data_IF_428009730339
#
_entry.id   IF_428009730339
#
_cell.length_a   1.000
_cell.length_b   1.000
_cell.length_c   1.000
_cell.angle_alpha   90.00
_cell.angle_beta   90.00
_cell.angle_gamma   90.00
#
_symmetry.space_group_name_H-M   'P 1'
#
loop_
_entity.id
_entity.type
_entity.pdbx_description
1 polymer ?
#
# COMPACT_ATOMS: atom_id res chain seq x y z
N UNK A 1 -30.39 18.25 78.67
CA UNK A 1 -30.98 17.15 77.55
C UNK A 1 -30.20 16.53 76.21
N UNK A 2 -30.54 15.34 76.48
CA UNK A 2 -29.49 14.63 75.52
C UNK A 2 -30.21 14.51 74.34
N UNK A 3 -28.99 14.33 72.94
CA UNK A 3 -29.34 13.80 71.94
C UNK A 3 -27.95 13.92 71.30
N UNK A 4 -27.28 12.88 71.34
CA UNK A 4 -26.12 12.63 70.36
C UNK A 4 -26.89 11.85 69.07
N UNK A 5 -26.35 12.68 68.31
CA UNK A 5 -26.32 12.24 66.91
C UNK A 5 -25.16 11.24 66.69
N UNK A 6 -25.50 9.65 66.62
CA UNK A 6 -24.24 8.63 65.79
C UNK A 6 -23.87 9.15 64.88
N UNK A 7 -22.60 10.03 64.57
CA UNK A 7 -22.87 10.11 63.50
C UNK A 7 -22.08 8.68 62.68
N UNK A 8 -22.44 7.80 61.44
CA UNK A 8 -21.83 6.78 60.93
C UNK A 8 -20.44 6.95 60.74
N UNK A 9 -19.79 6.87 61.44
CA UNK A 9 -18.50 7.12 60.80
C UNK A 9 -17.88 4.89 60.08
N UNK A 10 -18.52 5.23 59.00
CA UNK A 10 -18.16 4.65 57.96
C UNK A 10 -17.90 5.08 56.53
N UNK A 11 -16.74 4.58 56.07
CA UNK A 11 -16.53 4.92 54.95
C UNK A 11 -16.92 5.20 53.76
N UNK A 12 -17.04 6.11 52.43
CA UNK A 12 -18.31 6.22 51.96
C UNK A 12 -18.23 5.04 51.14
N UNK A 13 -19.90 4.60 50.50
CA UNK A 13 -19.26 3.05 49.48
C UNK A 13 -19.03 3.45 48.49
N UNK A 14 -18.38 2.54 48.47
CA UNK A 14 -17.53 2.51 47.25
C UNK A 14 -18.15 2.72 46.06
N UNK A 15 -18.57 3.90 45.41
CA UNK A 15 -19.63 3.58 44.27
C UNK A 15 -18.86 3.15 42.72
N UNK A 16 -17.58 3.81 43.19
CA UNK A 16 -17.12 3.28 41.92
C UNK A 16 -17.09 1.75 41.82
N UNK A 17 -16.73 1.04 42.85
CA UNK A 17 -16.84 -0.89 42.11
C UNK A 17 -17.92 -1.45 42.04
N UNK A 18 -19.15 -0.49 42.29
CA UNK A 18 -20.07 -0.89 41.81
C UNK A 18 -20.44 -0.33 40.16
N UNK A 19 -20.22 0.66 39.85
CA UNK A 19 -20.25 1.37 38.48
C UNK A 19 -19.20 0.45 37.90
N UNK A 20 -18.14 0.22 38.09
CA UNK A 20 -17.01 -0.77 36.83
C UNK A 20 -17.89 -1.86 36.90
N UNK A 21 -18.01 -2.48 38.35
CA UNK A 21 -18.90 -4.15 38.20
C UNK A 21 -20.34 -3.68 36.87
N UNK A 22 -20.84 -2.89 36.76
CA UNK A 22 -22.20 -2.26 35.87
C UNK A 22 -21.38 -2.29 34.20
N UNK A 23 -20.14 -1.58 34.10
CA UNK A 23 -20.38 -1.80 32.92
C UNK A 23 -19.12 -2.51 32.51
N UNK A 24 -18.73 -3.94 33.15
CA UNK A 24 -18.38 -4.88 32.89
C UNK A 24 -19.27 -6.11 32.47
N UNK A 25 -20.58 -5.71 32.90
CA UNK A 25 -21.50 -6.34 33.20
C UNK A 25 -22.31 -5.99 31.46
N UNK A 26 -22.18 -5.02 31.36
CA UNK A 26 -23.15 -4.10 30.16
C UNK A 26 -21.99 -4.56 28.91
N UNK A 27 -20.69 -4.47 29.05
CA UNK A 27 -19.98 -5.24 28.28
C UNK A 27 -20.11 -6.61 27.70
N UNK A 28 -19.99 -7.36 28.92
CA UNK A 28 -20.34 -9.00 28.66
C UNK A 28 -21.97 -9.26 27.80
N UNK A 29 -22.92 -8.19 28.54
CA UNK A 29 -24.12 -8.75 27.83
C UNK A 29 -24.33 -8.66 26.46
N UNK A 30 -23.56 -7.22 26.01
CA UNK A 30 -23.37 -6.58 24.80
C UNK A 30 -22.90 -7.29 23.93
N UNK A 31 -21.77 -8.10 24.27
CA UNK A 31 -20.16 -9.38 23.56
C UNK A 31 -21.36 -10.73 23.60
N UNK A 32 -22.26 -10.59 24.12
CA UNK A 32 -23.39 -12.46 23.73
C UNK A 32 -24.37 -11.63 23.11
N UNK A 33 -24.97 -10.65 22.70
CA UNK A 33 -26.09 -10.16 22.27
C UNK A 33 -25.43 -10.08 20.79
N UNK A 34 -23.98 -9.38 20.36
CA UNK A 34 -23.45 -9.46 19.44
C UNK A 34 -22.84 -10.78 18.48
N UNK A 35 -22.29 -11.27 19.37
CA UNK A 35 -21.99 -13.04 18.88
C UNK A 35 -23.06 -13.38 19.01
N UNK A 36 -24.00 -13.62 19.92
CA UNK A 36 -24.83 -14.37 19.60
C UNK A 36 -25.70 -14.31 18.09
N UNK A 37 -26.23 -13.10 18.01
CA UNK A 37 -26.48 -12.52 16.57
C UNK A 37 -25.58 -13.16 15.29
N UNK A 38 -24.21 -12.75 15.11
CA UNK A 38 -23.73 -13.32 14.40
C UNK A 38 -23.58 -14.89 14.25
N UNK A 39 -23.54 -15.75 15.25
CA UNK A 39 -23.46 -17.07 15.33
C UNK A 39 -24.99 -17.48 14.85
N UNK A 40 -26.14 -17.01 15.23
CA UNK A 40 -27.21 -17.33 14.47
C UNK A 40 -26.98 -17.28 12.93
N UNK A 41 -26.72 -15.74 12.52
CA UNK A 41 -26.74 -15.93 10.90
C UNK A 41 -25.66 -16.80 10.07
N UNK A 42 -24.30 -16.80 10.90
CA UNK A 42 -23.38 -18.21 10.43
C UNK A 42 -24.12 -19.47 10.68
N UNK A 43 -24.86 -20.32 11.36
CA UNK A 43 -25.42 -21.17 11.36
C UNK A 43 -26.89 -21.39 10.33
N UNK A 44 -27.15 -20.38 10.43
CA UNK A 44 -28.35 -20.51 9.19
C UNK A 44 -28.40 -20.34 8.02
N UNK A 45 -26.92 -19.51 7.61
CA UNK A 45 -26.53 -19.73 6.49
C UNK A 45 -25.39 -20.87 6.01
N UNK A 46 -25.05 -21.68 7.02
CA UNK A 46 -24.19 -23.16 6.84
C UNK A 46 -25.07 -24.11 6.22
N UNK A 47 -26.10 -23.92 7.33
CA UNK A 47 -27.43 -25.26 7.27
C UNK A 47 -28.14 -24.78 5.76
N UNK A 48 -28.84 -23.82 5.48
CA UNK A 48 -29.53 -23.59 4.37
C UNK A 48 -28.25 -23.65 2.93
N UNK A 49 -26.81 -22.98 2.62
CA UNK A 49 -26.32 -22.89 1.51
C UNK A 49 -24.84 -23.74 1.45
N UNK A 50 -24.03 -24.44 2.95
CA UNK A 50 -23.46 -25.50 2.91
C UNK A 50 -22.01 -25.19 1.89
N UNK A 51 -21.88 -25.69 1.29
CA UNK A 51 -20.44 -25.36 0.52
C UNK A 51 -20.63 -23.72 -0.32
N UNK A 52 -21.86 -23.77 -0.46
CA UNK A 52 -22.21 -22.05 -1.51
C UNK A 52 -21.60 -20.90 -0.22
N UNK A 53 -21.44 -21.42 0.66
CA UNK A 53 -21.54 -20.73 2.02
C UNK A 53 -20.04 -20.82 2.83
N UNK A 54 -19.21 -22.03 2.87
CA UNK A 54 -18.17 -22.55 3.33
C UNK A 54 -17.13 -22.26 2.52
N UNK A 55 -17.22 -22.05 1.11
CA UNK A 55 -15.99 -21.76 0.09
C UNK A 55 -15.55 -20.60 0.15
N UNK A 56 -16.60 -19.55 -0.22
CA UNK A 56 -15.55 -17.97 -0.06
C UNK A 56 -15.85 -17.50 1.38
N UNK A 57 -15.79 -18.45 2.41
CA UNK A 57 -15.80 -17.97 3.70
C UNK A 57 -13.92 -19.02 4.01
N UNK A 58 -14.13 -19.98 3.54
CA UNK A 58 -12.77 -20.72 3.43
C UNK A 58 -11.29 -20.12 3.25
N UNK A 59 -11.97 -19.07 1.78
CA UNK A 59 -10.71 -18.24 1.25
C UNK A 59 -10.73 -17.35 1.88
N UNK A 60 -11.50 -16.71 2.25
CA UNK A 60 -11.58 -15.43 3.18
C UNK A 60 -10.29 -15.49 4.02
N UNK A 61 -10.71 -16.93 5.19
CA UNK A 61 -10.09 -17.07 6.14
C UNK A 61 -8.64 -16.94 5.67
N UNK A 62 -8.41 -18.02 4.79
CA UNK A 62 -6.99 -17.91 3.97
C UNK A 62 -6.46 -16.72 3.90
N UNK A 63 -7.03 -16.32 3.01
CA UNK A 63 -6.50 -14.79 2.76
C UNK A 63 -5.95 -13.82 3.96
N UNK A 64 -6.89 -14.03 5.21
CA UNK A 64 -6.78 -13.34 6.34
C UNK A 64 -5.68 -13.32 7.07
N UNK A 65 -5.53 -14.69 6.82
CA UNK A 65 -4.16 -15.13 7.55
C UNK A 65 -2.85 -14.62 6.80
N UNK A 66 -2.89 -14.86 5.83
CA UNK A 66 -1.49 -15.14 5.09
C UNK A 66 -1.33 -13.50 4.60
N UNK A 67 -2.15 -12.31 4.06
CA UNK A 67 -1.94 -11.21 4.14
C UNK A 67 -1.82 -10.40 5.28
N UNK A 68 -2.42 -10.71 6.53
CA UNK A 68 -2.47 -10.25 8.05
C UNK A 68 -1.24 -10.57 8.75
N UNK A 69 -0.61 -11.80 8.59
CA UNK A 69 0.35 -12.17 8.73
C UNK A 69 1.84 -11.20 7.69
N UNK A 70 1.62 -11.30 6.69
CA UNK A 70 2.82 -10.28 5.90
C UNK A 70 2.30 -8.85 6.45
N UNK A 71 1.50 -8.70 6.63
CA UNK A 71 1.17 -7.16 6.97
C UNK A 71 1.28 -6.69 8.85
N UNK A 72 0.93 -7.70 9.00
CA UNK A 72 0.96 -7.20 11.00
C UNK A 72 1.85 -8.02 11.65
N UNK A 73 2.92 -8.88 11.05
CA UNK A 73 3.43 -9.94 11.96
C UNK A 73 4.98 -9.27 12.29
N UNK A 74 5.48 -8.71 13.52
CA UNK A 74 6.71 -8.84 13.79
C UNK A 74 7.35 -9.82 13.88
N UNK A 75 8.43 -9.92 13.16
CA UNK A 75 9.88 -10.94 13.87
C UNK A 75 11.03 -10.76 14.65
N UNK A 76 11.49 -9.16 14.93
CA UNK A 76 12.14 -8.72 15.85
C UNK A 76 11.78 -8.73 16.68
N UNK A 77 12.35 -10.04 17.54
CA UNK A 77 11.73 -10.47 19.06
C UNK A 77 13.15 -9.87 20.06
N UNK A 78 13.89 -9.27 19.50
CA UNK A 78 15.29 -8.03 20.30
C UNK A 78 14.62 -6.82 20.82
N UNK A 79 13.84 -5.79 19.85
CA UNK A 79 13.38 -4.98 20.34
C UNK A 79 12.41 -5.03 20.64
N UNK A 80 10.86 -5.94 20.08
CA UNK A 80 9.54 -6.36 20.78
C UNK A 80 8.89 -4.79 21.28
N UNK A 81 9.30 -3.89 20.79
CA UNK A 81 8.00 -2.89 21.60
C UNK A 81 6.59 -2.47 20.88
N UNK A 82 5.61 -2.35 21.43
CA UNK A 82 4.65 -2.13 21.00
C UNK A 82 4.10 -0.77 21.37
N UNK A 83 3.26 -0.13 20.16
CA UNK A 83 3.00 1.16 20.52
C UNK A 83 1.16 0.49 21.24
N UNK A 84 0.60 0.24 21.29
CA UNK A 84 -0.55 -0.01 21.98
C UNK A 84 -0.17 -0.33 23.18
N UNK A 85 0.72 -1.84 22.84
CA UNK A 85 1.04 -1.91 25.41
C UNK A 85 1.84 -0.79 25.52
N UNK A 86 2.58 -0.20 25.00
CA UNK A 86 3.49 0.78 25.33
C UNK A 86 2.27 2.14 26.08
N UNK A 87 1.35 3.00 24.99
CA UNK A 87 0.92 3.82 25.17
C UNK A 87 -0.48 3.42 26.21
N UNK A 88 -1.24 2.01 26.54
CA UNK A 88 -2.02 1.64 27.20
C UNK A 88 -0.92 2.09 28.86
N UNK A 89 0.02 1.59 28.97
CA UNK A 89 0.50 1.24 30.09
C UNK A 89 1.21 2.75 30.71
N UNK A 90 1.35 3.47 29.53
CA UNK A 90 1.59 5.21 29.69
C UNK A 90 0.42 5.35 30.37
N UNK A 91 -0.96 5.39 29.63
CA UNK A 91 -1.86 5.81 29.98
C UNK A 91 -2.45 5.63 31.68
N UNK A 92 -2.24 4.26 31.53
CA UNK A 92 -2.70 3.74 32.69
C UNK A 92 -1.85 3.93 34.01
N UNK A 93 -0.59 4.65 34.29
CA UNK A 93 0.23 5.01 34.33
C UNK A 93 -0.23 6.58 35.28
N UNK A 94 -0.38 7.54 34.03
CA UNK A 94 -1.20 8.77 34.02
C UNK A 94 -2.61 8.92 34.97
N UNK A 95 -3.41 7.72 35.04
CA UNK A 95 -4.68 7.49 35.58
C UNK A 95 -4.52 7.09 37.15
N UNK A 96 -3.57 6.38 37.43
CA UNK A 96 -3.26 5.79 39.46
C UNK A 96 -2.11 6.41 39.61
N UNK A 97 -1.58 7.77 38.89
CA UNK A 97 -0.43 8.76 39.69
C UNK A 97 -1.66 9.08 40.37
N UNK A 98 -0.43 9.24 41.83
CA UNK A 98 -0.60 10.79 42.94
C UNK A 98 -0.21 12.26 42.04
N UNK A 99 -1.15 13.54 42.25
CA UNK A 99 -0.79 14.28 41.24
C UNK A 99 0.33 15.01 41.53
N UNK A 100 0.50 14.96 43.41
CA UNK A 100 2.02 15.66 43.44
C UNK A 100 3.65 14.96 42.68
N UNK A 101 3.41 13.89 42.48
CA UNK A 101 4.53 12.96 41.98
C UNK A 101 5.35 13.10 40.74
N UNK A 102 6.78 13.75 40.75
CA UNK A 102 6.71 14.10 39.47
C UNK A 102 6.18 13.13 38.14
N UNK A 103 6.45 13.51 36.83
CA UNK A 103 6.10 12.33 35.85
C UNK A 103 7.14 12.00 35.10
N UNK A 104 8.06 10.75 35.46
CA UNK A 104 8.77 9.56 34.98
C UNK A 104 8.38 8.74 33.91
N UNK A 105 8.63 9.49 32.43
CA UNK A 105 7.93 8.58 30.83
C UNK A 105 8.68 7.98 30.90
N UNK A 106 9.02 6.73 30.81
CA UNK A 106 10.14 5.89 29.71
C UNK A 106 9.72 6.18 28.60
N UNK A 107 10.66 6.67 28.05
CA UNK A 107 10.61 6.60 26.45
C UNK A 107 10.68 5.19 25.62
N UNK A 108 9.10 5.34 24.47
CA UNK A 108 9.64 4.25 23.67
C UNK A 108 10.69 3.29 23.44
N UNK A 109 11.29 3.92 23.02
CA UNK A 109 12.69 3.61 22.70
C UNK A 109 13.24 2.21 23.56
N UNK A 110 13.27 2.57 25.02
CA UNK A 110 13.70 1.40 25.37
C UNK A 110 12.44 0.87 26.03
N UNK A 111 11.41 0.59 25.67
CA UNK A 111 10.29 0.39 26.13
C UNK A 111 10.19 -1.52 25.32
N UNK A 112 10.33 -2.57 26.46
CA UNK A 112 9.94 -3.94 25.67
C UNK A 112 8.89 -4.54 26.65
N UNK A 113 8.11 -5.13 25.85
CA UNK A 113 7.69 -7.00 26.57
C UNK A 113 8.36 -7.47 26.60
N UNK A 114 7.93 -8.84 27.46
CA UNK A 114 8.19 -10.06 27.90
C UNK A 114 8.26 -10.53 26.46
N UNK A 115 8.95 -11.89 26.00
CA UNK A 115 8.88 -12.90 24.79
C UNK A 115 7.84 -13.10 25.20
N UNK A 116 7.08 -14.23 25.95
CA UNK A 116 6.05 -14.82 25.31
C UNK A 116 4.63 -13.75 25.26
N UNK A 117 4.51 -12.33 25.91
CA UNK A 117 3.32 -11.68 25.41
C UNK A 117 3.84 -11.18 24.53
N UNK A 118 4.71 -10.98 23.68
CA UNK A 118 5.16 -10.02 21.97
C UNK A 118 4.61 -11.43 20.90
N UNK A 119 4.82 -12.40 21.63
CA UNK A 119 4.55 -13.93 20.68
C UNK A 119 2.87 -13.90 21.08
N UNK A 120 2.26 -13.55 22.11
CA UNK A 120 0.99 -14.10 21.78
C UNK A 120 0.19 -12.60 21.33
N UNK A 121 0.80 -11.99 21.33
CA UNK A 121 0.68 -10.51 20.63
C UNK A 121 0.25 -10.09 19.02
N UNK A 122 1.51 -10.99 18.94
CA UNK A 122 1.58 -11.28 17.21
C UNK A 122 0.59 -12.44 16.85
N UNK A 123 0.14 -13.08 17.13
CA UNK A 123 -0.69 -13.97 17.14
C UNK A 123 -2.67 -13.50 17.22
N UNK A 124 -2.58 -12.52 18.41
CA UNK A 124 -3.64 -11.73 18.68
C UNK A 124 -4.07 -10.38 17.14
N UNK A 125 -2.94 -9.96 16.85
CA UNK A 125 -3.21 -9.28 15.72
C UNK A 125 -3.84 -9.77 14.71
N UNK A 126 -3.01 -10.81 14.18
CA UNK A 126 -3.63 -11.85 13.20
C UNK A 126 -5.25 -12.08 13.45
N UNK A 127 -5.45 -12.70 14.58
CA UNK A 127 -7.10 -12.75 14.50
C UNK A 127 -7.71 -11.77 15.04
N UNK A 128 -7.20 -10.42 16.04
CA UNK A 128 -8.35 -9.31 15.72
C UNK A 128 -8.29 -8.61 14.42
N UNK A 129 -6.90 -8.19 13.26
CA UNK A 129 -7.36 -7.27 12.43
C UNK A 129 -7.16 -8.13 10.97
N UNK A 130 -7.39 -9.23 11.19
CA UNK A 130 -6.94 -10.55 10.04
C UNK A 130 -8.59 -10.33 8.88
N UNK A 131 -9.92 -9.95 9.61
CA UNK A 131 -10.82 -9.32 8.82
C UNK A 131 -10.80 -8.68 7.78
N UNK A 132 -9.35 -7.27 8.15
CA UNK A 132 -9.63 -6.64 7.14
C UNK A 132 -8.74 -7.09 6.19
N UNK A 133 -8.20 -8.34 5.76
CA UNK A 133 -7.31 -8.51 4.84
C UNK A 133 -7.87 -9.85 4.26
N UNK A 134 -9.60 -9.75 4.46
CA UNK A 134 -9.99 -11.05 3.90
C UNK A 134 -10.64 -10.79 2.47
N UNK A 135 -9.99 -11.45 1.14
CA UNK A 135 -9.61 -11.34 0.21
C UNK A 135 -9.73 -12.70 -0.31
N UNK A 136 -11.19 -13.09 -0.86
CA UNK A 136 -11.49 -14.26 -1.72
C UNK A 136 -11.09 -14.40 -2.65
N UNK A 137 -10.87 -13.60 -3.73
CA UNK A 137 -9.82 -14.15 -4.56
C UNK A 137 -8.11 -14.26 -4.35
N UNK A 138 -7.43 -13.45 -3.67
CA UNK A 138 -5.99 -13.92 -3.29
C UNK A 138 -6.35 -15.30 -2.56
N UNK A 139 -7.73 -15.27 -1.50
CA UNK A 139 -7.75 -17.20 -0.95
C UNK A 139 -7.73 -18.08 -1.84
N UNK A 140 -8.38 -17.86 -2.90
CA UNK A 140 -8.78 -19.03 -3.92
C UNK A 140 -7.54 -19.19 -3.97
N UNK A 141 -6.44 -18.00 -4.95
CA UNK A 141 -5.22 -17.96 -5.88
C UNK A 141 -4.25 -18.79 -4.94
N UNK A 142 -3.90 -18.33 -3.28
CA UNK A 142 -3.08 -19.23 -2.67
C UNK A 142 -3.23 -20.38 -2.53
N UNK A 143 -4.03 -21.39 -2.19
CA UNK A 143 -5.20 -22.41 -2.05
C UNK A 143 -4.46 -23.33 -3.61
N UNK A 144 -4.87 -22.36 -4.67
CA UNK A 144 -4.21 -23.06 -5.75
C UNK A 144 -3.08 -23.10 -6.16
N UNK A 145 -2.00 -22.18 -5.82
CA UNK A 145 -0.71 -22.08 -5.76
C UNK A 145 -0.23 -23.39 -4.81
N UNK A 146 -0.60 -23.54 -3.52
CA UNK A 146 -0.41 -24.25 -2.91
C UNK A 146 -0.17 -26.00 -3.32
N UNK A 147 -1.39 -26.01 -4.32
CA UNK A 147 -1.63 -27.40 -5.34
C UNK A 147 -0.84 -27.95 -6.10
N UNK A 148 0.00 -26.56 -6.24
CA UNK A 148 1.38 -26.80 -7.70
C UNK A 148 0.56 -26.00 -8.64
N UNK A 149 -0.40 -25.75 -8.86
CA UNK A 149 -1.19 -25.18 -10.39
C UNK A 149 -0.34 -23.61 -10.47
N UNK A 150 -0.34 -23.30 -11.80
CA UNK A 150 0.66 -22.32 -12.25
C UNK A 150 -0.47 -20.65 -12.33
N UNK A 151 -0.16 -19.85 -11.89
CA UNK A 151 -0.72 -18.80 -12.02
C UNK A 151 0.34 -17.74 -12.85
N UNK A 152 1.55 -18.43 -13.48
CA UNK A 152 2.26 -17.27 -14.34
C UNK A 152 3.25 -16.28 -13.32
N UNK A 153 3.35 -16.64 -11.98
CA UNK A 153 4.30 -15.97 -11.16
C UNK A 153 5.70 -15.94 -11.79
N UNK A 154 6.34 -16.92 -12.68
CA UNK A 154 7.20 -17.03 -13.08
C UNK A 154 7.93 -15.53 -14.18
N UNK A 155 6.72 -15.49 -14.87
CA UNK A 155 6.83 -14.63 -16.06
C UNK A 155 6.78 -12.89 -15.21
N UNK A 156 5.98 -12.86 -13.80
CA UNK A 156 6.26 -11.44 -12.91
C UNK A 156 7.64 -10.44 -13.26
N UNK A 157 8.60 -11.34 -13.33
CA UNK A 157 9.67 -10.40 -13.58
C UNK A 157 10.24 -9.71 -14.62
N UNK A 158 9.59 -10.18 -15.66
CA UNK A 158 9.42 -9.01 -17.09
C UNK A 158 8.81 -8.16 -17.12
N UNK A 159 7.57 -7.92 -15.78
CA UNK A 159 7.20 -6.37 -15.59
C UNK A 159 8.35 -5.14 -15.05
N UNK A 160 9.17 -5.43 -14.51
CA UNK A 160 10.27 -5.00 -14.49
C UNK A 160 11.06 -4.11 -15.83
N UNK A 161 11.01 -4.86 -16.59
CA UNK A 161 11.61 -4.73 -18.08
C UNK A 161 10.90 -3.76 -18.53
N UNK A 162 9.24 -4.00 -18.89
CA UNK A 162 8.24 -3.20 -19.74
C UNK A 162 8.58 -2.18 -19.65
N UNK A 163 8.69 -0.99 -18.96
CA UNK A 163 9.39 0.49 -19.04
C UNK A 163 10.58 0.78 -19.79
N UNK A 164 11.07 -0.18 -19.56
CA UNK A 164 12.38 0.11 -20.48
C UNK A 164 12.46 -0.27 -21.82
N UNK A 165 12.03 -1.44 -22.24
CA UNK A 165 11.43 -1.93 -23.75
C UNK A 165 10.89 -1.29 -24.54
N UNK A 166 11.12 -1.72 -25.69
CA UNK A 166 10.19 -1.05 -26.85
C UNK A 166 9.30 -2.35 -27.27
N UNK A 167 8.47 -3.28 -26.98
CA UNK A 167 7.86 -4.84 -27.05
C UNK A 167 7.52 -4.75 -29.01
N UNK A 168 7.77 -5.36 -29.68
CA UNK A 168 7.00 -5.29 -30.93
C UNK A 168 5.80 -5.76 -30.83
N UNK A 169 5.29 -5.42 -32.04
CA UNK A 169 3.52 -5.22 -32.32
C UNK A 169 3.06 -6.30 -32.59
N UNK A 170 3.50 -7.29 -32.59
CA UNK A 170 3.19 -8.75 -32.88
C UNK A 170 2.65 -9.70 -31.81
N UNK A 171 1.29 -10.36 -31.77
CA UNK A 171 0.96 -11.06 -30.90
C UNK A 171 1.60 -12.17 -30.20
N UNK A 172 2.97 -12.64 -31.10
CA UNK A 172 3.96 -13.36 -30.51
C UNK A 172 4.73 -12.62 -28.65
N UNK A 173 4.89 -11.19 -28.72
CA UNK A 173 5.17 -10.83 -27.16
C UNK A 173 4.23 -10.83 -26.42
N UNK A 174 3.09 -10.70 -26.64
CA UNK A 174 1.87 -10.97 -25.76
C UNK A 174 1.58 -11.96 -25.36
N UNK A 175 1.69 -13.01 -26.02
CA UNK A 175 1.26 -14.63 -25.44
C UNK A 175 2.65 -15.18 -24.89
N UNK A 176 3.81 -14.76 -24.69
CA UNK A 176 4.73 -15.43 -24.49
C UNK A 176 5.14 -14.97 -22.97
N UNK A 177 5.13 -13.20 -22.67
CA UNK A 177 5.48 -12.72 -21.52
C UNK A 177 4.15 -11.52 -20.35
N UNK A 178 3.14 -11.37 -21.69
CA UNK A 178 1.87 -10.60 -20.58
C UNK A 178 0.73 -11.77 -20.29
N UNK A 179 0.39 -12.57 -21.44
CA UNK A 179 -1.14 -13.20 -21.32
C UNK A 179 -0.78 -14.09 -20.07
N UNK A 180 0.52 -15.04 -19.83
CA UNK A 180 0.87 -16.17 -18.50
C UNK A 180 1.01 -15.41 -17.35
N UNK A 181 1.10 -14.16 -17.19
CA UNK A 181 1.46 -13.35 -15.82
C UNK A 181 -0.07 -12.65 -15.46
N UNK A 182 -1.24 -12.36 -16.51
CA UNK A 182 -2.38 -11.83 -15.71
C UNK A 182 -2.89 -12.50 -14.76
N UNK A 183 -3.55 -13.96 -14.91
CA UNK A 183 -3.77 -14.24 -13.57
C UNK A 183 -3.15 -13.76 -12.32
N UNK A 184 -1.65 -13.80 -12.43
CA UNK A 184 -1.18 -13.78 -10.87
C UNK A 184 -1.27 -11.55 -10.58
N UNK A 185 -1.20 -11.08 -11.61
CA UNK A 185 -1.66 -9.86 -11.17
C UNK A 185 -2.64 -9.59 -11.05
N UNK A 186 -3.66 -9.92 -11.42
CA UNK A 186 -5.28 -9.86 -11.14
C UNK A 186 -5.34 -10.05 -9.42
N UNK A 187 -5.10 -11.49 -8.98
CA UNK A 187 -5.41 -12.04 -7.87
C UNK A 187 -4.45 -12.27 -6.96
N UNK A 188 -2.84 -12.30 -7.26
CA UNK A 188 -2.04 -12.45 -6.53
C UNK A 188 -1.25 -11.36 -5.90
N UNK A 189 -0.69 -10.67 -6.95
CA UNK A 189 0.65 -9.45 -6.92
C UNK A 189 -0.65 -8.00 -5.81
N UNK A 190 -1.61 -7.44 -6.08
CA UNK A 190 -1.96 -6.16 -5.98
C UNK A 190 -2.14 -6.63 -4.51
N UNK A 191 -2.89 -7.57 -3.68
CA UNK A 191 -3.24 -8.11 -2.55
C UNK A 191 -1.98 -7.96 -1.50
N UNK A 192 -0.74 -8.82 -2.16
CA UNK A 192 0.34 -8.77 -1.78
C UNK A 192 1.06 -7.22 -1.36
N UNK A 193 0.94 -6.74 -2.87
CA UNK A 193 1.85 -5.12 -2.32
C UNK A 193 0.82 -4.57 -1.66
N UNK A 194 0.00 -4.30 -1.49
CA UNK A 194 -1.29 -4.09 -0.13
C UNK A 194 -0.63 -4.35 0.93
N UNK A 195 -1.01 -5.63 1.07
CA UNK A 195 -0.06 -6.13 2.68
C UNK A 195 1.07 -5.51 2.77
N UNK A 196 1.86 -5.97 2.36
CA UNK A 196 3.66 -4.78 2.16
C UNK A 196 3.78 -3.15 2.42
N UNK A 197 2.30 -2.84 1.96
CA UNK A 197 2.63 -1.29 1.76
C UNK A 197 2.22 -0.87 3.53
N UNK A 198 0.88 -1.79 3.37
CA UNK A 198 0.47 -1.65 5.02
C UNK A 198 1.71 -1.81 6.46
N UNK A 199 2.29 -2.70 5.68
CA UNK A 199 3.38 -3.17 6.55
C UNK A 199 4.66 -1.44 6.59
N UNK A 200 4.93 -1.95 5.19
CA UNK A 200 5.64 -0.26 5.42
C UNK A 200 5.07 0.41 6.29
N UNK A 201 3.82 1.37 5.85
CA UNK A 201 3.26 2.31 6.35
C UNK A 201 3.34 2.18 8.15
N UNK A 202 2.78 1.38 8.93
CA UNK A 202 3.09 1.05 10.27
C UNK A 202 4.20 0.88 11.47
N UNK A 203 5.22 -0.17 10.11
CA UNK A 203 6.57 -0.07 10.77
C UNK A 203 7.61 0.77 10.64
N UNK A 204 7.63 1.62 9.06
CA UNK A 204 8.04 2.48 8.87
C UNK A 204 7.60 3.73 8.79
N UNK A 205 6.40 3.99 8.84
CA UNK A 205 5.93 5.51 9.17
C UNK A 205 5.46 5.55 10.88
N UNK A 206 4.34 4.68 11.32
CA UNK A 206 3.65 4.74 12.46
C UNK A 206 4.53 4.92 13.80
N UNK A 207 5.10 3.98 13.66
CA UNK A 207 6.21 3.42 14.04
C UNK A 207 7.34 4.34 14.29
N UNK A 208 7.96 4.69 13.16
CA UNK A 208 9.38 5.57 13.54
C UNK A 208 8.33 6.71 14.20
N UNK A 209 7.49 7.48 13.51
CA UNK A 209 6.69 8.97 14.17
C UNK A 209 6.50 9.00 15.70
N UNK A 210 5.99 7.41 15.98
CA UNK A 210 5.56 7.84 17.17
C UNK A 210 6.59 7.44 18.18
N UNK A 211 7.97 6.96 18.03
CA UNK A 211 9.38 6.79 18.48
C UNK A 211 9.91 8.16 18.45
N UNK A 212 9.49 9.65 17.44
CA UNK A 212 10.30 10.53 17.29
C UNK A 212 9.29 11.96 18.36
N UNK A 213 8.07 11.35 18.19
CA UNK A 213 6.68 12.34 18.87
C UNK A 213 7.82 11.71 20.53
N UNK A 214 7.38 10.58 20.89
CA UNK A 214 7.72 10.39 22.32
C UNK A 214 9.21 10.34 22.63
N UNK A 215 10.24 10.68 22.10
CA UNK A 215 11.65 11.25 22.10
C UNK A 215 11.90 12.91 22.18
N UNK A 216 11.00 13.11 21.34
CA UNK A 216 10.72 14.74 21.46
C UNK A 216 10.06 15.61 22.99
N UNK A 217 9.36 14.39 23.53
CA UNK A 217 8.44 14.47 24.82
C UNK A 217 9.61 14.29 25.87
N UNK A 218 10.37 13.36 25.79
CA UNK A 218 11.54 13.12 26.85
C UNK A 218 12.78 13.99 26.84
N UNK A 219 13.23 14.37 25.65
CA UNK A 219 14.18 15.46 25.40
C UNK A 219 13.61 16.49 26.10
N UNK A 220 12.43 17.16 25.32
CA UNK A 220 12.08 18.80 25.76
C UNK A 220 11.99 18.70 27.25
N UNK A 221 11.24 17.59 27.73
CA UNK A 221 11.02 17.69 29.71
C UNK A 221 12.95 17.78 29.74
N UNK A 222 13.71 17.24 29.20
CA UNK A 222 15.19 17.23 29.42
C UNK A 222 15.46 18.61 29.16
N UNK A 223 14.76 19.17 28.35
CA UNK A 223 16.03 20.47 27.74
C UNK A 223 16.67 20.41 26.79
N UNK A 224 16.73 19.34 26.32
CA UNK A 224 18.10 19.32 25.00
C UNK A 224 17.35 18.54 23.77
N UNK A 225 16.78 19.30 23.33
CA UNK A 225 15.86 18.50 22.18
C UNK A 225 16.48 18.40 20.42
N UNK A 226 16.59 17.28 20.01
CA UNK A 226 17.28 16.68 18.99
C UNK A 226 16.95 16.71 17.96
N UNK A 227 16.48 18.03 17.24
CA UNK A 227 15.73 18.27 16.42
C UNK A 227 16.28 17.93 14.92
N UNK A 228 17.68 17.67 14.53
CA UNK A 228 18.15 17.13 13.56
C UNK A 228 17.58 15.55 13.31
N UNK A 229 17.76 15.02 14.61
CA UNK A 229 17.25 13.51 14.89
C UNK A 229 16.41 13.07 13.88
N UNK A 230 15.48 14.19 14.62
CA UNK A 230 14.20 14.25 14.64
C UNK A 230 13.87 14.42 12.90
N UNK A 231 14.01 15.06 12.34
CA UNK A 231 13.96 15.29 10.53
C UNK A 231 14.58 14.52 9.88
N UNK A 232 15.80 14.03 10.47
CA UNK A 232 16.38 12.69 9.66
C UNK A 232 15.28 11.67 9.93
N UNK A 233 14.53 11.51 10.40
CA UNK A 233 13.80 10.37 10.93
C UNK A 233 12.64 10.39 9.65
N UNK A 234 12.06 11.98 10.05
CA UNK A 234 10.95 12.22 8.85
C UNK A 234 11.50 11.84 7.47
N UNK A 235 12.89 12.30 7.00
CA UNK A 235 13.24 12.29 5.74
C UNK A 235 13.39 10.66 5.14
N UNK A 236 13.41 9.91 5.99
CA UNK A 236 13.98 8.82 5.93
C UNK A 236 12.07 7.92 5.66
N UNK A 237 11.50 8.29 6.42
CA UNK A 237 10.43 8.01 6.29
C UNK A 237 9.88 8.59 4.84
N UNK A 238 9.67 10.00 4.84
CA UNK A 238 9.11 10.24 3.33
C UNK A 238 10.04 9.35 2.19
N UNK A 239 11.79 9.54 2.04
CA UNK A 239 11.81 9.13 1.11
C UNK A 239 11.76 7.23 0.88
N UNK A 240 11.40 6.49 1.62
CA UNK A 240 10.93 5.06 1.83
C UNK A 240 9.45 5.09 1.04
N UNK A 241 8.68 6.32 1.49
CA UNK A 241 7.42 6.23 0.72
C UNK A 241 7.68 6.24 -0.30
N UNK A 242 8.60 7.27 -0.83
CA UNK A 242 9.00 7.76 -2.31
C UNK A 242 8.91 6.68 -3.16
N UNK A 243 10.35 5.71 -2.79
CA UNK A 243 10.84 4.31 -3.31
C UNK A 243 9.41 3.13 -3.22
N UNK A 244 8.72 3.43 -2.26
CA UNK A 244 7.88 2.52 -2.47
C UNK A 244 6.52 2.84 -3.40
N UNK A 245 5.93 4.15 -3.63
CA UNK A 245 5.52 4.93 -4.72
C UNK A 245 5.84 4.38 -5.90
N UNK A 246 7.92 4.62 -6.46
CA UNK A 246 8.18 4.10 -7.55
C UNK A 246 8.28 2.35 -7.92
N UNK A 247 8.03 1.92 -6.64
CA UNK A 247 8.01 0.22 -7.02
C UNK A 247 6.60 -0.10 -7.49
N UNK A 248 5.83 0.63 -6.90
CA UNK A 248 4.11 0.41 -7.27
C UNK A 248 3.85 0.84 -8.63
N UNK A 249 4.81 1.64 -9.09
CA UNK A 249 4.98 2.11 -10.93
C UNK A 249 4.86 0.99 -11.72
N UNK A 250 5.48 -0.16 -11.42
CA UNK A 250 5.77 -1.06 -12.28
C UNK A 250 4.07 -2.24 -12.39
N UNK A 251 3.56 -1.76 -11.43
CA UNK A 251 2.29 -2.52 -11.52
C UNK A 251 0.86 -1.60 -11.73
N UNK A 252 0.82 -0.32 -12.38
CA UNK A 252 0.11 -0.13 -12.64
C UNK A 252 -0.71 0.18 -14.17
N UNK A 253 -1.79 0.00 -14.62
CA UNK A 253 -2.80 -0.35 -15.46
C UNK A 253 -1.96 0.27 -17.22
N UNK A 254 -1.67 1.38 -16.76
CA UNK A 254 -0.93 2.31 -17.63
C UNK A 254 0.08 2.26 -17.81
N UNK A 255 1.10 1.62 -18.22
CA UNK A 255 2.54 2.23 -18.20
C UNK A 255 2.86 2.87 -20.14
N UNK A 256 2.88 4.16 -19.78
CA UNK A 256 3.57 4.87 -21.11
C UNK A 256 4.90 4.64 -21.31
N UNK A 257 5.31 5.33 -22.68
CA UNK A 257 6.39 5.64 -23.30
C UNK A 257 7.21 6.51 -22.40
N UNK A 258 7.17 7.62 -21.08
CA UNK A 258 7.70 8.39 -20.37
C UNK A 258 7.53 7.63 -18.81
N UNK A 259 6.68 6.50 -18.49
CA UNK A 259 6.60 5.57 -17.27
C UNK A 259 8.07 5.81 -16.64
N UNK A 260 9.27 5.34 -17.81
CA UNK A 260 10.63 4.62 -17.18
C UNK A 260 11.26 5.57 -16.94
N UNK A 261 10.87 7.45 -17.13
CA UNK A 261 11.61 7.99 -16.65
C UNK A 261 10.91 8.70 -14.98
N UNK A 262 9.33 8.74 -15.10
CA UNK A 262 8.87 8.97 -13.90
C UNK A 262 9.07 7.97 -13.14
N UNK A 263 9.70 6.75 -13.02
CA UNK A 263 9.75 5.71 -12.37
C UNK A 263 11.62 5.89 -11.90
N UNK A 264 12.39 6.10 -12.68
CA UNK A 264 13.89 6.83 -12.51
C UNK A 264 13.82 7.49 -11.82
N UNK A 265 13.50 8.75 -12.05
CA UNK A 265 12.79 9.90 -11.34
C UNK A 265 12.45 9.76 -9.80
N UNK A 266 11.50 9.11 -9.34
CA UNK A 266 10.86 9.03 -8.23
C UNK A 266 12.04 8.21 -7.54
N UNK A 267 12.74 7.26 -8.32
CA UNK A 267 13.87 6.31 -7.41
C UNK A 267 15.11 7.79 -6.87
N UNK A 268 15.34 8.22 -7.72
CA UNK A 268 16.51 8.71 -7.75
C UNK A 268 15.85 9.86 -6.41
N UNK A 269 14.64 10.64 -6.59
CA UNK A 269 14.36 11.41 -5.07
C UNK A 269 14.44 10.61 -3.49
N UNK A 270 13.67 9.46 -4.08
CA UNK A 270 13.88 8.68 -2.99
C UNK A 270 15.00 7.87 -2.56
N UNK A 271 16.05 7.92 -2.87
CA UNK A 271 17.22 7.55 -2.81
C UNK A 271 18.04 8.44 -1.87
N UNK A 272 18.06 9.85 -2.66
CA UNK A 272 18.66 11.15 -2.05
C UNK A 272 17.76 11.74 -0.70
N UNK A 273 16.86 11.62 -0.82
CA UNK A 273 16.32 11.20 0.98
C UNK A 273 16.89 10.44 1.63
N UNK A 274 16.75 8.74 1.53
CA UNK A 274 17.30 8.52 2.39
C UNK A 274 19.16 8.53 2.71
N UNK A 275 19.70 8.98 1.23
CA UNK A 275 20.79 9.55 1.73
C UNK A 275 21.37 10.79 2.40
N UNK A 276 20.05 11.66 2.47
CA UNK A 276 20.61 12.69 3.49
C UNK A 276 19.89 12.52 4.99
N UNK A 277 19.25 11.42 4.83
CA UNK A 277 18.60 10.96 6.00
C UNK A 277 19.70 10.54 6.94
N UNK A 278 20.09 9.35 6.29
CA UNK A 278 21.87 9.06 6.84
C UNK A 278 22.89 9.47 7.19
N UNK A 279 23.17 10.54 6.38
CA UNK A 279 24.17 11.20 6.79
C UNK A 279 23.91 12.34 7.40
N UNK A 280 23.04 12.73 8.10
CA UNK A 280 22.40 13.75 9.10
C UNK A 280 22.12 13.13 10.67
N UNK A 281 21.59 11.40 10.58
CA UNK A 281 21.76 10.66 11.82
C UNK A 281 23.28 10.39 11.96
N UNK A 282 24.22 10.62 11.05
CA UNK A 282 25.45 10.46 11.69
C UNK A 282 25.71 12.05 12.45
N UNK A 283 25.58 13.03 11.49
CA UNK A 283 25.72 14.20 12.20
C UNK A 283 24.94 14.90 13.48
N UNK A 284 23.72 14.14 13.59
CA UNK A 284 23.20 14.07 14.86
C UNK A 284 23.64 13.59 15.71
N UNK A 285 24.84 12.82 16.17
CA UNK A 285 25.36 12.97 17.25
C UNK A 285 26.37 13.88 17.99
N UNK A 286 26.58 14.79 16.86
CA UNK A 286 27.50 16.29 17.58
C UNK A 286 25.98 17.64 17.40
N UNK A 287 25.64 17.26 15.97
CA UNK A 287 24.99 18.52 15.99
C UNK A 287 23.56 18.65 16.76
N UNK A 288 22.48 19.33 17.24
CA UNK A 288 21.30 19.35 17.45
C UNK A 288 20.08 19.57 16.54
N UNK A 289 20.52 21.09 15.44
CA UNK A 289 19.97 21.66 14.58
C UNK A 289 20.62 21.51 13.48
N UNK A 290 19.56 21.45 12.32
CA UNK A 290 19.89 21.77 10.77
C UNK A 290 20.81 22.89 10.68
N UNK A 291 22.05 23.04 9.77
CA UNK A 291 22.47 24.93 9.12
C UNK A 291 21.50 24.60 7.81
N UNK A 292 21.22 26.17 7.56
CA UNK A 292 20.21 26.64 6.46
C UNK A 292 20.96 26.52 5.17
N UNK A 293 22.47 26.09 4.78
CA UNK A 293 23.20 26.06 3.75
C UNK A 293 22.29 24.35 3.39
N UNK A 294 22.53 23.40 3.99
CA UNK A 294 21.89 22.05 4.48
C UNK A 294 20.63 21.53 3.54
N UNK A 295 19.81 22.36 4.17
CA UNK A 295 18.13 22.84 4.07
C UNK A 295 17.90 23.02 2.60
N UNK A 296 18.78 24.16 1.52
CA UNK A 296 19.24 24.44 0.64
C UNK A 296 19.33 23.40 -0.45
N UNK A 297 20.51 22.98 0.26
CA UNK A 297 20.84 21.59 -0.89
C UNK A 297 20.04 20.78 -1.22
N UNK A 298 19.27 20.34 -0.03
CA UNK A 298 18.58 19.38 -0.67
C UNK A 298 16.82 19.70 -1.35
N UNK A 299 16.55 20.73 -0.78
CA UNK A 299 15.05 21.17 -1.92
C UNK A 299 16.06 21.72 -3.36
N UNK A 300 17.14 21.92 -3.39
CA UNK A 300 17.59 22.18 -4.80
C UNK A 300 18.02 20.72 -5.34
N UNK A 301 18.33 20.25 -5.13
CA UNK A 301 18.35 18.05 -5.07
C UNK A 301 17.46 17.86 -5.72
N UNK A 302 15.98 18.01 -4.73
CA UNK A 302 15.08 17.66 -5.75
C UNK A 302 14.15 18.13 -6.42
N UNK A 303 14.27 19.35 -6.44
CA UNK A 303 14.06 20.27 -7.36
C UNK A 303 14.42 20.01 -9.25
N UNK A 304 16.13 20.16 -8.79
CA UNK A 304 16.45 19.85 -10.00
C UNK A 304 16.50 18.39 -10.62
N UNK A 305 16.65 17.53 -9.76
CA UNK A 305 15.70 15.96 -10.29
C UNK A 305 14.67 16.04 -11.08
N UNK A 306 13.48 16.67 -10.04
CA UNK A 306 12.15 16.84 -10.99
C UNK A 306 11.99 17.82 -12.23
N UNK A 307 12.60 18.82 -12.17
CA UNK A 307 13.13 19.45 -13.61
C UNK A 307 13.63 18.57 -14.69
N UNK A 308 14.56 18.25 -14.26
CA UNK A 308 15.71 16.82 -15.46
C UNK A 308 14.91 16.05 -15.80
N UNK A 309 13.67 15.62 -14.77
CA UNK A 309 13.01 14.56 -15.04
C UNK A 309 11.72 15.06 -16.39
N UNK A 310 11.47 16.24 -15.64
CA UNK A 310 10.93 17.09 -16.73
C UNK A 310 10.91 17.31 -18.07
N UNK A 311 11.85 17.85 -18.16
CA UNK A 311 12.79 18.05 -19.19
C UNK A 311 12.78 16.50 -20.07
N UNK A 312 13.05 15.58 -19.67
CA UNK A 312 13.58 14.17 -20.37
C UNK A 312 12.29 13.82 -20.96
N UNK A 313 10.94 14.04 -20.02
CA UNK A 313 9.47 13.29 -20.42
C UNK A 313 9.11 14.32 -21.22
N UNK A 314 9.26 15.87 -21.54
CA UNK A 314 8.78 16.43 -22.35
C UNK A 314 9.67 16.62 -23.88
N UNK A 315 10.60 16.16 -23.98
CA UNK A 315 11.98 16.12 -24.94
C UNK A 315 11.06 14.57 -25.41
N UNK A 316 10.71 13.20 -24.69
CA UNK A 316 10.73 12.15 -25.11
C UNK A 316 8.89 12.00 -25.92
N UNK A 317 8.24 12.75 -25.56
CA UNK A 317 6.86 12.97 -25.99
C UNK A 317 6.73 13.57 -27.28
N UNK A 318 7.82 14.91 -27.51
CA UNK A 318 8.39 15.57 -28.73
C UNK A 318 8.75 14.71 -29.91
N UNK A 319 9.57 13.53 -29.40
CA UNK A 319 10.15 12.57 -29.85
C UNK A 319 9.16 11.48 -30.65
N UNK A 320 8.28 11.07 -29.59
CA UNK A 320 6.92 10.40 -29.90
C UNK A 320 6.17 10.65 -30.86
N UNK A 321 5.89 11.91 -30.67
CA UNK A 321 4.65 13.22 -31.34
C UNK A 321 5.30 12.72 -33.25
N UNK A 322 6.38 13.06 -33.19
CA UNK A 322 7.64 13.34 -34.85
C UNK A 322 7.52 12.17 -35.13
N UNK A 323 7.51 10.89 -34.52
CA UNK A 323 8.11 9.68 -35.18
C UNK A 323 6.64 8.94 -35.15
N UNK A 324 5.03 9.43 -34.74
CA UNK A 324 4.32 8.70 -35.41
C UNK A 324 3.91 7.76 -34.62
N UNK A 325 4.87 7.08 -33.60
CA UNK A 325 5.00 5.85 -33.35
C UNK A 325 3.72 5.33 -32.62
N UNK A 326 2.81 4.24 -32.96
CA UNK A 326 1.95 3.58 -32.87
C UNK A 326 2.00 2.50 -31.37
N UNK A 327 2.29 3.42 -30.54
CA UNK A 327 1.22 2.82 -29.29
C UNK A 327 1.67 3.55 -28.38
N UNK A 328 0.85 4.73 -27.44
CA UNK A 328 1.07 5.27 -26.44
C UNK A 328 2.05 4.77 -25.19
N UNK A 329 2.60 3.38 -25.46
CA UNK A 329 3.24 2.75 -24.44
C UNK A 329 3.43 1.61 -24.75
N UNK A 330 4.68 0.91 -24.12
CA UNK A 330 4.64 -0.44 -24.18
C UNK A 330 3.47 -1.44 -23.81
N UNK A 331 2.68 -0.77 -22.86
CA UNK A 331 1.04 -1.47 -21.95
C UNK A 331 0.15 -1.29 -23.07
N UNK A 332 -0.15 0.33 -23.53
CA UNK A 332 -1.20 0.32 -24.78
C UNK A 332 -0.55 -0.56 -26.04
N UNK A 333 0.49 -0.65 -26.37
CA UNK A 333 0.92 -1.78 -27.72
C UNK A 333 0.41 -3.07 -27.51
N UNK A 334 0.79 -3.90 -26.53
CA UNK A 334 0.43 -4.64 -25.77
C UNK A 334 -0.93 -5.23 -25.66
N UNK A 335 -2.09 -4.26 -25.18
CA UNK A 335 -3.76 -4.17 -25.12
C UNK A 335 -4.46 -4.19 -26.48
N UNK A 336 -2.97 -3.52 -27.40
CA UNK A 336 -3.65 -3.14 -28.86
C UNK A 336 -3.51 -4.60 -29.84
N UNK A 337 -2.50 -4.89 -29.23
CA UNK A 337 -1.86 -6.50 -29.96
C UNK A 337 -3.10 -7.54 -29.40
N UNK A 338 -3.34 -7.62 -28.41
CA UNK A 338 -4.36 -8.80 -27.80
C UNK A 338 -5.60 -7.87 -28.20
N UNK A 339 -5.80 -6.95 -28.30
CA UNK A 339 -7.19 -6.65 -28.66
C UNK A 339 -7.56 -6.97 -30.49
N UNK A 340 -6.55 -6.71 -31.19
CA UNK A 340 -6.70 -7.20 -32.88
C UNK A 340 -6.46 -8.37 -32.82
N UNK A 341 -5.84 -9.34 -31.73
CA UNK A 341 -6.08 -10.88 -31.67
C UNK A 341 -7.01 -11.07 -31.71
N UNK A 342 -7.90 -10.78 -30.75
CA UNK A 342 -9.51 -11.28 -30.15
C UNK A 342 -10.31 -11.05 -30.88
N UNK A 343 -10.25 -9.94 -31.56
CA UNK A 343 -11.14 -9.07 -33.09
C UNK A 343 -11.01 -9.94 -34.63
N UNK A 344 -10.29 -10.74 -34.20
CA UNK A 344 -9.90 -11.39 -35.56
C UNK A 344 -9.21 -10.08 -36.78
N UNK A 345 -9.06 -8.96 -36.53
CA UNK A 345 -8.94 -8.43 -36.89
C UNK A 345 -7.36 -8.71 -38.30
N UNK A 346 -6.73 -9.35 -38.06
CA UNK A 346 -5.66 -10.06 -38.67
C UNK A 346 -6.13 -10.57 -39.95
N UNK A 347 -7.58 -11.00 -40.02
CA UNK A 347 -8.24 -11.80 -40.58
C UNK A 347 -9.00 -11.22 -41.84
N UNK A 348 -9.07 -9.85 -41.39
CA UNK A 348 -9.92 -8.67 -42.58
C UNK A 348 -9.20 -8.22 -43.51
N UNK A 349 -10.00 -8.88 -44.68
CA UNK A 349 -9.17 -8.02 -45.73
C UNK A 349 -9.93 -6.78 -46.22
N UNK A 350 -8.60 -5.74 -45.83
CA UNK A 350 -8.96 -4.28 -46.41
C UNK A 350 -8.89 -4.32 -48.08
N UNK A 351 -9.92 -3.78 -48.82
CA UNK A 351 -10.48 -4.09 -50.09
C UNK A 351 -9.99 -2.28 -50.04
N UNK A 352 -9.12 -1.73 -50.17
CA UNK A 352 -8.72 -0.10 -50.49
C UNK A 352 -9.07 -0.08 -51.86
N UNK A 353 -10.78 0.29 -52.28
CA UNK A 353 -11.27 1.08 -53.52
C UNK A 353 -10.72 2.49 -53.60
N UNK A 354 -9.43 2.51 -54.28
CA UNK A 354 -8.82 3.57 -54.80
C UNK A 354 -9.73 4.27 -55.53
N UNK A 355 -10.21 5.14 -55.68
CA UNK A 355 -11.25 5.43 -57.05
C UNK A 355 -10.18 6.71 -57.82
N UNK A 356 -9.53 6.23 -58.58
CA UNK A 356 -8.81 7.00 -59.64
C UNK A 356 -9.77 7.76 -60.27
N UNK A 357 -10.38 8.83 -60.07
CA UNK A 357 -11.04 9.61 -61.43
C UNK A 357 -9.71 9.72 -62.04
N UNK A 358 -9.95 9.05 -62.98
CA UNK A 358 -9.50 9.61 -64.34
C UNK A 358 -10.02 10.73 -65.10
N UNK A 359 -9.27 12.12 -65.37
CA UNK A 359 -9.04 13.01 -66.01
C UNK A 359 -9.89 12.59 -67.11
N UNK A 360 -11.13 13.17 -67.58
CA UNK A 360 -11.53 13.03 -69.17
C UNK A 360 -11.78 14.37 -69.88
N UNK A 361 -11.11 14.37 -70.87
CA UNK A 361 -11.69 15.31 -71.63
C UNK A 361 -13.00 15.67 -71.91
N UNK A 362 -13.07 17.56 -72.39
CA UNK A 362 -14.54 17.62 -72.55
C UNK A 362 -15.26 17.08 -73.53
N UNK A 363 -14.84 16.40 -74.26
CA UNK A 363 -15.18 15.97 -75.41
C UNK A 363 -16.04 14.32 -75.25
N UNK A 364 -15.49 13.88 -74.12
CA UNK A 364 -15.50 12.49 -74.11
C UNK A 364 -16.44 12.44 -72.91
N UNK A 365 -17.22 13.63 -72.53
CA UNK A 365 -17.99 13.04 -71.12
C UNK A 365 -19.08 12.34 -72.05
N UNK A 366 -19.63 13.21 -72.76
CA UNK A 366 -21.25 11.98 -73.28
C UNK A 366 -20.87 10.63 -73.36
N UNK A 367 -19.35 10.26 -74.11
CA UNK A 367 -19.69 8.66 -74.51
C UNK A 367 -18.93 8.17 -72.67
N UNK A 368 -18.67 8.92 -72.40
CA UNK A 368 -18.33 8.30 -70.85
C UNK A 368 -19.34 8.05 -69.92
N UNK A 369 -20.23 8.83 -69.91
CA UNK A 369 -21.82 8.38 -69.31
C UNK A 369 -22.52 7.35 -70.07
N UNK A 370 -22.97 7.25 -71.37
CA UNK A 370 -23.31 6.14 -71.66
C UNK A 370 -22.72 4.82 -71.43
N UNK A 371 -21.02 4.82 -71.35
CA UNK A 371 -20.33 3.75 -71.21
C UNK A 371 -20.81 3.18 -69.46
N UNK A 372 -21.45 3.64 -68.76
CA UNK A 372 -21.24 3.85 -67.49
C UNK A 372 -22.44 4.15 -66.61
N UNK A 373 -23.46 4.34 -67.30
CA UNK A 373 -24.76 4.39 -67.23
C UNK A 373 -25.72 2.91 -66.22
N UNK A 374 -25.03 1.58 -65.77
CA UNK A 374 -25.33 1.02 -65.24
C UNK A 374 -24.44 0.86 -63.35
N UNK A 375 -24.01 2.24 -63.48
CA UNK A 375 -23.46 2.73 -61.95
C UNK A 375 -24.25 3.04 -61.29
#
# INVERSE_FOLDING_TARGET
>A
MYSASKGSSGPPPDVSKYVKLGIIALIVIMAVVLVGNQAVLFFMNYEEFADLFTTPLYFSIVSAIILSSIALVRVNIVKRSSILWYTLQTAIGFLNRNPSASVDIQSFSSYKISVPHFVIWQISKVLLFGAFFANIFFGFAAIYLIDGNNLGIENIPVIFSLPFVTPPTDFSYATENVIPMIPALLVVIPPLLGAIGVRILLYVGVHHIYKVITNYVTDAASGKPKFLQYTSTFEAIVGIAVVWSAFNMFFMENIDYNTKYAIGGMFFIGFALIAFSIFDKIRSRILTHMLKRDVYIRIFTIVAIAIAVAIFMSVNTSIADAKKIEYLGPYTAQQISVNRHLGELDLIQEHIHDVEIKSISPNQIEQYLEDNDDV
#
